data_IF_444868402826
#
_entry.id   IF_444868402826
#
_cell.length_a   1.000
_cell.length_b   1.000
_cell.length_c   1.000
_cell.angle_alpha   90.00
_cell.angle_beta   90.00
_cell.angle_gamma   90.00
#
_symmetry.space_group_name_H-M   'P 1'
#
loop_
_entity.id
_entity.type
_entity.pdbx_description
1 polymer ?
#
# COMPACT_ATOMS: atom_id res chain seq x y z
N UNK A 1 -36.16 -19.95 6.34
CA UNK A 1 -35.46 -19.61 5.08
C UNK A 1 -34.32 -18.89 5.01
N UNK A 2 -33.41 -19.41 4.39
CA UNK A 2 -32.05 -19.14 4.79
C UNK A 2 -31.60 -18.17 4.35
N UNK A 3 -30.88 -17.11 4.66
CA UNK A 3 -30.40 -15.78 4.16
C UNK A 3 -29.04 -15.94 4.15
N UNK A 4 -28.49 -16.29 2.83
CA UNK A 4 -27.22 -16.48 2.63
C UNK A 4 -26.69 -14.78 2.71
N UNK A 5 -25.84 -14.57 3.94
CA UNK A 5 -25.15 -13.39 3.77
C UNK A 5 -24.21 -13.76 3.12
N UNK A 6 -24.06 -12.67 1.67
CA UNK A 6 -22.76 -12.48 1.00
C UNK A 6 -21.32 -12.08 1.42
N UNK A 7 -20.37 -12.51 1.79
CA UNK A 7 -19.35 -12.26 2.64
C UNK A 7 -18.54 -11.38 1.84
N UNK A 8 -19.02 -10.33 1.26
CA UNK A 8 -18.08 -8.84 0.81
C UNK A 8 -17.71 -8.54 2.33
N UNK A 9 -16.27 -8.33 2.80
CA UNK A 9 -15.82 -7.67 3.73
C UNK A 9 -16.46 -6.07 3.64
N UNK A 10 -16.22 -5.83 4.56
CA UNK A 10 -16.42 -3.83 4.14
C UNK A 10 -15.48 -3.33 3.19
N UNK A 11 -15.77 -1.80 3.06
CA UNK A 11 -14.45 -1.18 2.78
C UNK A 11 -13.20 -1.01 3.94
N UNK A 12 -13.58 -1.22 5.30
CA UNK A 12 -12.22 -1.29 6.16
C UNK A 12 -11.32 -2.73 6.36
N UNK A 13 -12.55 -3.49 6.08
CA UNK A 13 -11.44 -5.06 5.59
C UNK A 13 -10.82 -5.28 5.09
N UNK A 14 -11.21 -4.58 3.50
CA UNK A 14 -10.45 -5.24 2.17
C UNK A 14 -9.48 -4.11 2.63
N UNK A 15 -9.56 -3.00 3.39
CA UNK A 15 -8.14 -1.60 3.39
C UNK A 15 -7.31 -2.57 4.18
N UNK A 16 -7.86 -3.49 5.69
CA UNK A 16 -7.22 -3.81 6.20
C UNK A 16 -5.87 -4.72 6.10
N UNK A 17 -6.39 -6.18 5.43
CA UNK A 17 -5.89 -7.05 4.36
C UNK A 17 -4.80 -6.61 3.36
N UNK A 18 -5.08 -5.43 2.48
CA UNK A 18 -4.31 -4.61 1.78
C UNK A 18 -3.25 -4.06 2.35
N UNK A 19 -3.09 -3.45 3.47
CA UNK A 19 -2.27 -2.67 4.01
C UNK A 19 -1.17 -3.88 4.92
N UNK A 20 -1.87 -5.05 5.30
CA UNK A 20 -0.90 -5.83 5.80
C UNK A 20 -0.69 -6.53 4.53
N UNK A 21 -0.83 -7.09 3.71
CA UNK A 21 -0.26 -7.50 2.19
C UNK A 21 0.69 -6.83 1.52
N UNK A 22 0.99 -5.22 1.54
CA UNK A 22 1.50 -4.13 1.57
C UNK A 22 2.40 -3.99 2.24
N UNK A 23 2.55 -3.87 3.20
CA UNK A 23 4.13 -4.05 4.44
C UNK A 23 4.31 -5.44 4.41
N UNK A 24 3.90 -6.46 4.45
CA UNK A 24 5.14 -7.46 3.61
C UNK A 24 5.18 -7.61 2.67
N UNK A 25 5.15 -7.06 1.62
CA UNK A 25 5.71 -7.16 0.07
C UNK A 25 7.06 -5.47 0.02
N UNK A 26 6.06 -4.61 1.12
CA UNK A 26 7.52 -3.42 1.56
C UNK A 26 8.79 -4.25 2.47
N UNK A 27 8.19 -5.06 3.57
CA UNK A 27 9.42 -5.65 4.33
C UNK A 27 10.48 -6.80 3.47
N UNK A 28 9.61 -7.61 2.30
CA UNK A 28 10.46 -8.24 1.60
C UNK A 28 11.61 -7.62 0.96
N UNK A 29 10.70 -6.19 0.39
CA UNK A 29 11.58 -5.35 -0.19
C UNK A 29 12.83 -4.80 0.10
N UNK A 30 12.59 -4.86 1.53
CA UNK A 30 13.74 -4.21 2.81
C UNK A 30 15.02 -5.54 2.64
N UNK A 31 14.27 -6.38 3.01
CA UNK A 31 15.22 -7.54 3.71
C UNK A 31 16.04 -8.22 2.13
N UNK A 32 15.53 -7.50 0.84
CA UNK A 32 16.51 -8.31 -0.29
C UNK A 32 16.64 -7.28 -0.84
N UNK A 33 16.57 -5.82 -0.10
CA UNK A 33 17.74 -4.85 -1.44
C UNK A 33 19.30 -5.09 -1.15
N UNK A 34 20.14 -4.64 -1.40
CA UNK A 34 21.23 -5.00 -1.32
C UNK A 34 21.91 -3.75 -0.04
N UNK A 35 21.22 -2.62 -0.42
CA UNK A 35 21.31 -1.23 0.65
C UNK A 35 20.26 -0.74 1.35
N UNK A 36 19.35 -1.51 2.05
CA UNK A 36 17.81 -0.74 2.56
C UNK A 36 18.37 0.15 3.98
N UNK A 37 19.24 -0.22 4.76
CA UNK A 37 19.42 0.92 5.43
C UNK A 37 20.43 2.08 5.36
N UNK A 38 20.80 2.12 3.77
CA UNK A 38 21.41 2.92 3.31
C UNK A 38 20.82 3.92 2.13
N UNK A 39 19.22 2.93 2.00
CA UNK A 39 18.53 3.77 0.64
C UNK A 39 17.61 4.66 1.14
N UNK A 40 17.92 5.88 0.84
CA UNK A 40 17.33 7.02 1.67
C UNK A 40 15.11 7.04 0.65
N UNK A 41 15.42 6.26 -0.41
CA UNK A 41 13.97 5.62 -1.22
C UNK A 41 13.38 4.47 -0.20
N UNK A 42 14.39 3.71 0.55
CA UNK A 42 13.79 2.75 1.35
C UNK A 42 13.03 2.76 2.62
N UNK A 43 13.83 3.89 2.80
CA UNK A 43 13.52 4.77 4.12
C UNK A 43 12.49 5.69 3.72
N UNK A 44 11.71 6.03 3.00
CA UNK A 44 11.16 7.47 2.22
C UNK A 44 9.63 6.21 2.41
N UNK A 45 9.84 4.78 1.76
CA UNK A 45 9.16 3.96 1.76
C UNK A 45 8.38 3.72 2.83
N UNK A 46 9.42 3.08 3.77
CA UNK A 46 9.08 2.67 5.55
C UNK A 46 8.43 3.59 6.27
N UNK A 47 8.90 4.75 6.43
CA UNK A 47 8.31 6.12 6.62
C UNK A 47 6.69 6.49 6.57
N UNK A 48 6.68 6.22 5.04
CA UNK A 48 5.01 6.70 4.47
C UNK A 48 4.27 5.73 4.63
N UNK A 49 4.85 4.68 4.76
CA UNK A 49 3.84 2.96 4.95
C UNK A 49 3.30 3.18 6.46
N UNK A 50 4.44 3.64 7.45
CA UNK A 50 4.23 3.57 9.06
C UNK A 50 2.84 5.08 9.11
N UNK A 51 3.23 5.99 8.69
CA UNK A 51 1.87 6.87 8.70
C UNK A 51 0.44 6.27 8.69
N UNK A 52 0.59 5.25 7.87
CA UNK A 52 -1.15 4.63 7.03
C UNK A 52 -1.67 3.25 7.63
N UNK A 53 -0.41 2.81 8.10
CA UNK A 53 -0.45 1.33 8.28
C UNK A 53 -1.26 0.78 9.29
N UNK A 54 -1.69 1.49 10.46
CA UNK A 54 -3.16 1.05 11.36
C UNK A 54 -4.30 1.79 10.92
N UNK A 55 -5.09 1.50 10.86
CA UNK A 55 -6.72 1.91 10.48
C UNK A 55 -6.84 3.10 11.69
N UNK A 56 -7.37 4.38 10.90
CA UNK A 56 -7.68 5.10 11.43
C UNK A 56 -9.66 5.37 11.15
N UNK A 57 -10.11 5.93 12.25
CA UNK A 57 -11.58 6.05 11.94
C UNK A 57 -11.75 8.03 11.95
N UNK A 58 -10.70 8.62 11.65
CA UNK A 58 -10.71 10.29 11.34
C UNK A 58 -11.39 10.08 9.79
N UNK A 59 -11.81 11.48 10.03
CA UNK A 59 -12.36 11.89 8.43
C UNK A 59 -10.78 12.20 7.57
N UNK A 60 -9.78 12.29 8.27
CA UNK A 60 -8.41 12.44 7.69
C UNK A 60 -7.66 11.35 6.97
N UNK A 61 -8.29 9.96 7.83
CA UNK A 61 -7.78 8.91 7.05
C UNK A 61 -7.67 8.53 5.34
N UNK A 62 -8.78 8.99 5.27
CA UNK A 62 -8.24 8.28 4.06
C UNK A 62 -7.73 9.42 2.90
N UNK A 63 -7.05 10.88 3.32
CA UNK A 63 -6.58 11.68 2.53
C UNK A 63 -5.02 11.56 2.97
N UNK A 64 -4.79 10.84 4.29
CA UNK A 64 -3.41 10.12 4.51
C UNK A 64 -2.99 8.85 3.68
N UNK A 65 -4.39 8.17 2.70
CA UNK A 65 -3.78 7.11 2.63
C UNK A 65 -4.06 7.16 1.01
N UNK A 66 -4.25 8.59 0.54
CA UNK A 66 -4.40 9.05 -0.60
C UNK A 66 -2.88 9.97 -0.90
N UNK A 67 -2.14 10.19 0.08
CA UNK A 67 -0.87 10.99 0.01
C UNK A 67 0.24 10.13 -0.06
N UNK A 68 -0.36 8.65 0.87
CA UNK A 68 0.58 7.50 0.95
C UNK A 68 0.97 7.12 -0.41
N UNK A 69 -0.47 6.50 -1.15
CA UNK A 69 -0.13 6.30 -2.41
C UNK A 69 0.71 7.11 -3.73
N UNK A 70 0.42 7.97 -3.40
CA UNK A 70 0.98 8.97 -4.60
C UNK A 70 2.36 9.58 -4.49
N UNK A 71 2.77 9.75 -2.57
CA UNK A 71 4.04 9.32 -2.93
C UNK A 71 4.99 8.31 -2.73
N UNK A 72 4.27 7.20 -2.88
CA UNK A 72 5.10 5.40 -2.81
C UNK A 72 4.97 5.39 -3.82
N UNK A 73 4.21 5.90 -5.02
CA UNK A 73 4.34 5.37 -6.11
C UNK A 73 5.51 5.99 -7.20
N UNK A 74 6.14 7.44 -6.65
CA UNK A 74 7.06 7.65 -6.86
C UNK A 74 8.43 7.18 -6.46
N UNK A 75 8.40 6.69 -5.30
CA UNK A 75 9.42 6.53 -4.48
C UNK A 75 9.65 4.60 -5.45
N UNK A 76 8.73 4.00 -5.24
CA UNK A 76 8.59 2.50 -5.84
C UNK A 76 9.14 2.73 -7.69
N UNK A 77 8.63 3.75 -8.17
CA UNK A 77 9.30 3.80 -9.26
C UNK A 77 10.65 3.86 -9.44
N UNK A 78 11.38 5.14 -9.07
CA UNK A 78 12.56 4.89 -8.62
C UNK A 78 13.49 3.80 -8.42
N UNK A 79 12.51 3.12 -7.09
CA UNK A 79 13.64 1.80 -7.00
C UNK A 79 13.49 0.60 -7.99
N UNK A 80 12.70 0.89 -8.66
CA UNK A 80 12.53 -0.15 -9.50
C UNK A 80 13.27 -0.35 -10.83
N UNK A 81 14.27 0.74 -10.78
CA UNK A 81 15.30 0.89 -12.15
C UNK A 81 16.68 1.07 -11.40
N UNK A 82 16.72 1.02 -10.41
CA UNK A 82 17.72 1.37 -9.08
C UNK A 82 18.10 0.39 -8.27
N UNK A 83 16.94 -0.43 -7.85
CA UNK A 83 16.71 -1.37 -7.04
C UNK A 83 18.33 -2.92 -7.72
N UNK A 84 18.88 -3.25 -7.06
CA UNK A 84 19.94 -4.53 -7.29
C UNK A 84 18.73 -5.97 -7.34
N UNK A 85 17.35 -5.74 -6.71
CA UNK A 85 17.28 -7.26 -5.97
C UNK A 85 16.54 -8.00 -7.57
N UNK A 86 17.08 -9.46 -7.26
CA UNK A 86 17.19 -10.45 -8.87
C UNK A 86 15.77 -10.47 -8.84
N UNK A 87 14.46 -10.50 -8.17
CA UNK A 87 13.08 -10.52 -7.56
C UNK A 87 12.41 -9.52 -8.38
N UNK A 88 13.30 -8.15 -8.53
CA UNK A 88 12.36 -6.90 -7.72
C UNK A 88 11.30 -6.22 -9.20
N UNK A 89 11.18 -7.35 -10.05
CA UNK A 89 10.32 -6.71 -10.94
C UNK A 89 8.72 -7.41 -10.69
N UNK A 90 8.65 -8.24 -10.33
CA UNK A 90 6.98 -8.78 -9.44
C UNK A 90 7.08 -8.55 -8.07
N UNK A 91 7.76 -7.88 -7.52
CA UNK A 91 7.44 -7.92 -5.74
C UNK A 91 6.73 -5.55 -6.58
N UNK A 92 7.97 -4.95 -7.37
CA UNK A 92 7.57 -3.90 -7.53
C UNK A 92 6.28 -3.73 -8.28
N UNK A 93 5.66 -4.71 -9.47
CA UNK A 93 4.14 -4.68 -10.43
C UNK A 93 3.07 -4.86 -8.88
N UNK A 94 3.41 -6.07 -8.11
CA UNK A 94 2.50 -6.45 -6.86
C UNK A 94 2.50 -5.12 -6.45
N UNK A 95 3.53 -4.29 -5.57
CA UNK A 95 3.48 -3.31 -4.90
C UNK A 95 2.57 -2.02 -5.40
N UNK A 96 2.77 -1.61 -6.53
CA UNK A 96 2.15 -1.08 -7.93
C UNK A 96 0.66 -1.22 -7.74
N UNK A 97 0.25 -2.27 -7.77
CA UNK A 97 -1.17 -2.67 -8.09
C UNK A 97 -1.78 -2.57 -6.63
N UNK A 98 -1.54 -2.90 -5.66
CA UNK A 98 -1.90 -2.99 -4.15
C UNK A 98 -1.87 -1.49 -3.91
N UNK A 99 -1.00 -0.35 -4.31
CA UNK A 99 -0.83 1.02 -3.83
C UNK A 99 -2.18 1.52 -4.83
N UNK A 100 -2.44 1.38 -5.98
CA UNK A 100 -3.88 1.23 -6.69
C UNK A 100 -5.29 0.85 -6.17
N UNK A 101 -5.42 -0.14 -5.62
CA UNK A 101 -6.18 -0.70 -4.70
C UNK A 101 -6.17 0.03 -3.82
N UNK A 102 -5.46 0.61 -2.70
CA UNK A 102 -5.74 1.39 -1.76
C UNK A 102 -5.98 3.04 -1.72
N UNK A 103 -5.70 2.90 -3.47
CA UNK A 103 -6.24 4.63 -3.35
C UNK A 103 -7.43 4.75 -3.98
N UNK A 104 -8.05 3.29 -4.57
CA UNK A 104 -9.54 3.28 -5.12
C UNK A 104 -10.60 3.31 -3.62
N UNK A 105 -9.86 2.36 -2.77
CA UNK A 105 -10.66 1.90 -1.37
C UNK A 105 -10.59 3.24 -0.27
N UNK A 106 -9.74 3.92 -0.66
CA UNK A 106 -9.23 5.59 0.00
C UNK A 106 -10.55 6.78 -0.32
N UNK A 107 -10.82 6.76 -2.03
CA UNK A 107 -11.87 7.21 -2.89
C UNK A 107 -13.11 6.96 -2.35
N UNK A 108 -13.59 5.46 -2.12
CA UNK A 108 -14.74 5.10 -1.56
C UNK A 108 -14.90 5.63 0.04
N UNK A 109 -13.70 5.37 0.65
CA UNK A 109 -14.33 6.16 2.21
C UNK A 109 -14.42 7.16 1.89
N UNK A 110 -14.02 8.11 1.38
CA UNK A 110 -14.50 9.56 1.10
C UNK A 110 -16.16 10.00 0.37
N UNK A 111 -16.89 8.65 0.04
CA UNK A 111 -17.70 8.72 -0.45
C UNK A 111 -18.09 9.21 -2.37
N UNK A 112 -16.52 8.87 -2.64
CA UNK A 112 -16.53 8.86 -4.46
C UNK A 112 -16.18 7.58 -4.93
N UNK A 113 -17.00 6.32 -6.03
CA UNK A 113 -16.68 5.85 -6.07
C UNK A 113 -16.24 5.93 -7.66
N UNK A 114 -14.64 5.79 -8.03
CA UNK A 114 -14.25 5.83 -9.26
C UNK A 114 -14.65 4.47 -9.92
N UNK A 115 -15.27 4.27 -11.11
CA UNK A 115 -15.60 3.17 -12.27
C UNK A 115 -14.58 3.11 -12.71
#
# INVERSE_FOLDING_TARGET
MSHEINKEGSVQDKLLLLLESTGSDIGRLSATCCQPNKSESMQALLSSYQMVSQPSEDDSYADRLIEFVENSGGIIGSMHVTCCTPDREVIYQRLLTKINQIFMLAWQLKGVSHE
#
